data_IF_025824731291
#
_entry.id   IF_025824731291
#
_cell.length_a   1.000
_cell.length_b   1.000
_cell.length_c   1.000
_cell.angle_alpha   90.00
_cell.angle_beta   90.00
_cell.angle_gamma   90.00
#
_symmetry.space_group_name_H-M   'P 1'
#
loop_
_entity.id
_entity.type
_entity.pdbx_description
1 polymer ?
#
# COMPACT_ATOMS: atom_id res chain seq x y z
N UNK A 1 -2.07 3.55 6.96
CA UNK A 1 -2.06 2.02 7.41
C UNK A 1 -2.73 1.91 5.98
N UNK A 2 -3.06 0.58 5.20
CA UNK A 2 -3.17 -0.08 4.09
C UNK A 2 -3.82 -1.53 3.92
N UNK A 3 -4.50 -1.96 2.97
CA UNK A 3 -4.47 -3.35 2.79
C UNK A 3 -4.19 -3.77 0.91
N UNK A 4 -3.52 -4.80 0.72
CA UNK A 4 -3.15 -4.86 -0.45
C UNK A 4 -3.26 -6.02 -0.86
N UNK A 5 -4.40 -6.95 -1.44
CA UNK A 5 -3.93 -8.29 -2.23
C UNK A 5 -3.60 -8.47 -3.47
N UNK A 6 -2.72 -9.49 -3.81
CA UNK A 6 -2.14 -9.95 -4.81
C UNK A 6 -2.45 -11.30 -4.97
N UNK A 7 -3.86 -11.14 -5.75
CA UNK A 7 -4.18 -12.36 -6.30
C UNK A 7 -4.10 -13.16 -7.29
N UNK A 8 -2.92 -14.14 -7.38
CA UNK A 8 -2.37 -14.40 -8.61
C UNK A 8 -3.65 -15.75 -9.21
N UNK A 9 -4.60 -16.42 -8.27
CA UNK A 9 -5.64 -16.90 -9.34
C UNK A 9 -6.11 -16.56 -10.20
N UNK A 10 -6.76 -15.39 -10.00
CA UNK A 10 -7.24 -14.15 -10.59
C UNK A 10 -6.45 -13.20 -12.07
N UNK A 11 -5.13 -13.31 -11.45
CA UNK A 11 -4.07 -12.25 -11.95
C UNK A 11 -4.87 -10.72 -12.01
N UNK A 12 -4.79 -10.71 -10.64
CA UNK A 12 -5.42 -9.23 -9.94
C UNK A 12 -4.60 -9.01 -9.01
N UNK A 13 -4.29 -7.77 -8.69
CA UNK A 13 -3.45 -6.89 -7.74
C UNK A 13 -5.07 -5.57 -7.19
N UNK A 14 -5.30 -5.58 -5.78
CA UNK A 14 -6.23 -4.77 -5.53
C UNK A 14 -5.89 -3.94 -4.19
N UNK A 15 -5.57 -2.41 -3.70
CA UNK A 15 -5.61 -2.14 -2.42
C UNK A 15 -6.80 -1.28 -2.09
N UNK A 16 -6.57 -1.02 -0.97
CA UNK A 16 -7.27 0.51 -0.28
C UNK A 16 -7.13 1.96 -1.11
N UNK A 17 -7.61 3.08 -1.32
CA UNK A 17 -7.60 4.09 -1.28
C UNK A 17 -7.21 5.14 -0.14
N UNK A 18 -7.29 4.51 1.34
CA UNK A 18 -7.41 5.15 2.17
C UNK A 18 -5.70 5.34 2.78
N UNK A 19 -5.24 6.74 3.36
CA UNK A 19 -4.13 7.11 3.70
C UNK A 19 -4.41 7.45 5.73
N UNK A 20 -3.71 7.03 6.51
CA UNK A 20 -4.02 7.38 7.86
C UNK A 20 -2.62 7.03 8.70
N UNK A 21 -2.49 8.11 10.07
CA UNK A 21 -1.62 8.12 10.66
C UNK A 21 -2.15 7.67 11.53
N UNK A 22 -1.78 7.64 13.06
CA UNK A 22 -1.91 7.01 14.60
C UNK A 22 -1.51 8.42 15.37
N UNK A 23 -2.32 8.61 16.03
CA UNK A 23 -2.19 9.87 16.81
C UNK A 23 -1.85 9.77 18.05
N UNK A 24 -1.07 8.67 18.98
CA UNK A 24 -0.98 8.00 20.18
C UNK A 24 0.48 8.89 20.32
N UNK A 25 1.44 9.19 19.32
CA UNK A 25 2.28 9.87 19.68
C UNK A 25 2.35 11.74 19.96
N UNK A 26 1.19 12.19 19.42
CA UNK A 26 0.39 13.33 19.83
C UNK A 26 -0.40 13.76 21.07
N UNK A 27 -0.45 12.48 21.75
CA UNK A 27 -1.25 12.51 23.05
C UNK A 27 -2.69 11.93 23.08
N UNK A 28 -3.09 11.61 21.80
CA UNK A 28 -4.25 10.94 21.36
C UNK A 28 -4.17 9.92 21.41
N UNK A 29 -4.27 9.35 22.54
CA UNK A 29 -3.67 7.89 22.69
C UNK A 29 -5.49 6.84 22.04
N UNK A 30 -5.20 5.77 21.28
CA UNK A 30 -6.00 5.39 20.73
C UNK A 30 -6.69 5.77 19.57
N UNK A 31 -6.44 6.61 18.50
CA UNK A 31 -6.93 7.59 17.99
C UNK A 31 -5.76 7.60 17.02
N UNK A 32 -6.99 7.71 15.32
CA UNK A 32 -6.11 8.06 13.74
C UNK A 32 -7.05 8.78 13.53
N UNK A 33 -5.85 9.95 12.73
CA UNK A 33 -6.84 10.34 11.62
C UNK A 33 -6.28 9.95 9.96
N UNK A 34 -7.67 9.69 9.49
CA UNK A 34 -7.38 9.09 7.80
C UNK A 34 -8.13 10.23 7.07
N UNK A 35 -8.01 9.78 5.69
CA UNK A 35 -8.45 10.42 4.52
C UNK A 35 -8.48 9.15 3.08
N UNK A 36 -10.20 9.24 2.56
CA UNK A 36 -9.93 8.45 1.64
C UNK A 36 -10.16 9.14 -0.11
N UNK A 37 -9.67 8.26 -0.51
CA UNK A 37 -9.83 8.99 -1.97
C UNK A 37 -8.84 10.04 -2.46
N UNK A 38 -8.03 10.46 -2.37
CA UNK A 38 -6.84 11.02 -2.25
C UNK A 38 -6.30 11.39 -4.00
N UNK A 39 -6.35 10.71 -4.15
CA UNK A 39 -6.13 10.50 -5.95
C UNK A 39 -4.78 10.05 -6.04
N UNK A 40 -3.88 10.51 -4.76
CA UNK A 40 -2.68 9.71 -4.87
C UNK A 40 -2.21 8.23 -4.00
N UNK A 41 -2.32 7.39 -5.47
CA UNK A 41 -2.26 6.16 -4.34
C UNK A 41 -1.16 5.35 -4.67
N UNK A 42 -1.23 4.30 -3.73
CA UNK A 42 0.02 3.08 -3.73
C UNK A 42 0.23 1.97 -4.49
N UNK A 43 -0.20 2.56 -5.41
CA UNK A 43 0.16 1.57 -6.71
C UNK A 43 0.09 2.36 -7.63
N UNK A 44 1.79 1.65 -8.79
CA UNK A 44 1.65 1.89 -10.19
C UNK A 44 2.19 1.24 -10.97
N UNK A 45 1.69 1.11 -12.03
CA UNK A 45 2.35 0.41 -13.31
C UNK A 45 2.91 1.20 -13.96
N UNK A 46 4.20 0.06 -14.85
CA UNK A 46 5.19 0.39 -15.99
C UNK A 46 5.30 -0.47 -16.25
N UNK A 47 4.57 -0.58 -17.40
CA UNK A 47 4.83 -1.34 -18.82
C UNK A 47 4.25 -2.63 -18.32
N UNK A 48 4.57 -3.68 -18.56
CA UNK A 48 4.72 -5.29 -17.49
C UNK A 48 4.83 -5.61 -16.07
N UNK A 49 4.83 -4.54 -15.65
CA UNK A 49 5.45 -4.30 -13.95
C UNK A 49 4.49 -3.53 -13.08
N UNK A 50 3.84 -4.18 -11.88
CA UNK A 50 2.84 -3.30 -10.87
C UNK A 50 4.05 -3.64 -9.74
N UNK A 51 4.20 -2.06 -9.21
CA UNK A 51 4.76 -1.66 -7.89
C UNK A 51 3.59 -1.47 -7.47
N UNK A 52 3.48 -1.79 -5.76
CA UNK A 52 2.84 -2.01 -4.71
C UNK A 52 3.56 -1.54 -3.85
N UNK A 53 3.09 -0.42 -2.55
CA UNK A 53 4.25 0.43 -2.03
C UNK A 53 3.24 0.81 -0.63
N UNK A 54 4.02 0.63 0.59
CA UNK A 54 3.67 1.04 1.97
C UNK A 54 4.46 1.35 2.43
N UNK A 55 4.05 2.18 3.32
CA UNK A 55 4.84 2.67 4.52
C UNK A 55 4.83 4.55 4.73
N UNK A 56 6.64 5.06 4.43
CA UNK A 56 6.13 6.69 4.72
C UNK A 56 5.99 6.89 3.59
N UNK A 57 4.78 8.23 3.26
CA UNK A 57 4.27 8.93 2.06
C UNK A 57 5.28 9.54 1.29
N UNK A 58 6.68 10.18 1.65
CA UNK A 58 7.44 10.85 1.03
C UNK A 58 8.38 9.86 0.49
N UNK A 59 8.49 9.01 0.71
CA UNK A 59 8.94 8.02 0.36
C UNK A 59 8.33 6.76 -0.94
N UNK A 60 6.76 7.16 -0.73
CA UNK A 60 6.27 6.53 -1.74
C UNK A 60 5.91 7.45 -2.69
N UNK A 61 6.14 8.91 -2.49
CA UNK A 61 6.00 9.48 -3.78
C UNK A 61 7.27 9.65 -4.53
N UNK A 62 8.56 9.48 -3.37
CA UNK A 62 9.98 9.25 -4.49
C UNK A 62 10.23 8.02 -5.23
N UNK A 63 9.47 7.07 -4.61
CA UNK A 63 9.38 5.93 -5.27
C UNK A 63 8.79 5.54 -6.30
N UNK A 64 7.57 6.15 -6.16
CA UNK A 64 6.54 6.63 -7.67
C UNK A 64 7.15 7.41 -8.74
N UNK A 65 7.52 7.86 -8.19
CA UNK A 65 8.44 9.30 -9.24
C UNK A 65 9.35 8.71 -10.04
N UNK A 66 10.14 8.07 -9.45
CA UNK A 66 11.52 6.81 -9.92
C UNK A 66 11.03 6.11 -11.11
N UNK A 67 10.26 5.15 -10.10
CA UNK A 67 9.60 4.54 -10.96
C UNK A 67 8.52 4.56 -12.45
N UNK A 68 8.31 6.39 -12.10
CA UNK A 68 7.50 6.76 -13.83
C UNK A 68 8.96 7.25 -14.31
N UNK A 69 9.79 7.33 -13.96
CA UNK A 69 11.13 8.39 -14.76
C UNK A 69 12.25 7.13 -15.45
N UNK A 70 13.08 7.63 -15.35
CA UNK A 70 14.26 7.11 -15.90
C UNK A 70 14.67 5.98 -14.32
N UNK A 71 14.83 4.38 -14.72
CA UNK A 71 15.44 3.61 -13.84
C UNK A 71 16.99 3.31 -13.92
N UNK A 72 17.38 4.30 -15.06
CA UNK A 72 18.74 4.00 -14.75
C UNK A 72 19.71 5.23 -13.91
N UNK A 73 18.76 6.05 -13.17
CA UNK A 73 18.79 6.84 -11.90
C UNK A 73 19.23 6.06 -10.87
N UNK A 74 19.87 6.60 -9.66
CA UNK A 74 19.86 6.08 -8.90
C UNK A 74 18.47 6.20 -8.04
N UNK A 75 18.41 4.58 -7.37
CA UNK A 75 16.43 4.96 -6.75
C UNK A 75 16.35 5.63 -5.36
N UNK A 76 15.33 5.77 -5.00
CA UNK A 76 15.15 6.59 -3.75
C UNK A 76 15.92 5.89 -2.69
N UNK A 77 16.15 5.91 -1.37
CA UNK A 77 16.61 5.64 -0.18
C UNK A 77 15.30 4.85 0.23
N UNK A 78 15.10 3.10 1.40
CA UNK A 78 14.50 2.46 1.30
C UNK A 78 14.49 2.59 2.97
N UNK A 79 15.21 3.23 4.24
CA UNK A 79 15.39 3.56 4.93
C UNK A 79 15.21 4.54 5.26
N UNK A 80 14.91 5.34 6.23
CA UNK A 80 14.95 6.91 7.27
C UNK A 80 15.95 6.69 8.19
N UNK A 81 16.85 7.81 8.88
CA UNK A 81 17.56 7.46 10.41
C UNK A 81 17.62 5.61 10.73
N UNK A 82 17.85 4.77 9.39
CA UNK A 82 18.56 3.31 9.78
C UNK A 82 17.50 2.17 9.78
N UNK A 83 15.96 2.92 9.98
CA UNK A 83 15.02 1.88 10.57
C UNK A 83 13.97 2.13 9.07
N UNK A 84 13.46 1.09 8.88
CA UNK A 84 12.21 0.47 7.80
C UNK A 84 11.30 1.33 7.77
N UNK A 85 11.18 2.40 6.15
CA UNK A 85 10.44 3.31 6.07
C UNK A 85 9.38 3.11 4.97
N UNK A 86 9.68 1.82 4.30
CA UNK A 86 9.23 1.08 2.91
C UNK A 86 9.30 -0.06 2.62
N UNK A 87 7.93 -0.26 2.67
CA UNK A 87 7.70 -2.02 1.63
C UNK A 87 7.70 -2.05 0.58
N UNK A 88 8.01 -3.03 -0.81
CA UNK A 88 8.07 -2.85 -2.12
C UNK A 88 7.37 -4.31 -2.19
N UNK A 89 6.60 -4.41 -2.89
CA UNK A 89 6.11 -5.69 -3.69
C UNK A 89 5.80 -5.57 -5.54
N UNK A 90 6.32 -6.13 -5.74
CA UNK A 90 6.29 -5.93 -7.67
C UNK A 90 6.60 -7.55 -8.16
N UNK A 91 5.44 -7.17 -8.90
CA UNK A 91 5.12 -8.36 -9.92
C UNK A 91 4.92 -8.10 -11.75
N UNK A 92 5.14 -8.99 -12.09
CA UNK A 92 5.30 -8.92 -13.60
C UNK A 92 3.90 -9.54 -14.09
N UNK A 93 3.40 -8.89 -15.08
CA UNK A 93 1.57 -9.12 -15.47
C UNK A 93 1.76 -9.91 -16.27
N UNK A 94 2.60 -10.44 -17.02
CA UNK A 94 2.91 -11.08 -18.16
C UNK A 94 3.10 -12.64 -17.91
N UNK A 95 3.85 -12.79 -16.48
CA UNK A 95 4.44 -14.24 -15.70
C UNK A 95 3.41 -14.19 -14.75
N UNK A 96 2.61 -13.20 -14.40
CA UNK A 96 1.97 -13.53 -13.13
C UNK A 96 2.34 -13.76 -12.05
N UNK A 97 3.84 -13.39 -11.73
CA UNK A 97 5.05 -13.56 -10.53
C UNK A 97 5.18 -12.53 -10.08
N UNK A 98 5.80 -12.95 -8.72
CA UNK A 98 6.59 -11.80 -7.68
C UNK A 98 7.76 -11.85 -7.90
N UNK A 99 8.27 -10.88 -8.64
CA UNK A 99 9.55 -10.58 -8.56
C UNK A 99 10.57 -10.07 -7.59
N UNK A 100 9.94 -9.17 -6.92
CA UNK A 100 10.55 -8.45 -5.58
C UNK A 100 9.38 -8.31 -4.45
N UNK A 101 9.46 -9.10 -3.54
CA UNK A 101 9.01 -8.43 -1.63
C UNK A 101 9.94 -8.88 -0.83
N UNK A 102 9.45 -7.46 -0.09
CA UNK A 102 9.95 -7.28 1.58
C UNK A 102 8.56 -7.12 2.19
N UNK A 103 8.97 -7.14 3.20
CA UNK A 103 8.12 -6.47 4.18
C UNK A 103 7.15 -7.48 4.84
N UNK A 104 5.90 -7.53 5.85
CA UNK A 104 5.32 -8.68 6.75
C UNK A 104 4.26 -8.63 5.71
N UNK A 105 3.76 -10.16 5.06
CA UNK A 105 3.02 -10.79 4.17
C UNK A 105 1.92 -11.90 4.33
N UNK A 106 0.88 -12.31 4.44
CA UNK A 106 0.44 -13.35 4.81
C UNK A 106 0.41 -13.97 3.31
N UNK A 107 0.25 -15.39 3.04
CA UNK A 107 -0.05 -16.14 2.18
C UNK A 107 -0.85 -16.92 1.67
N UNK A 108 -1.29 -17.01 1.17
CA UNK A 108 -2.39 -18.44 1.24
C UNK A 108 -1.41 -19.21 -0.34
N UNK A 109 -1.82 -20.46 0.68
CA UNK A 109 -1.07 -21.79 -0.47
C UNK A 109 -2.53 -22.70 -0.76
N UNK A 110 -1.68 -23.13 -2.15
CA UNK A 110 -2.73 -24.72 -3.18
C UNK A 110 -1.58 -25.67 -2.97
N UNK A 111 -1.63 -26.76 -2.62
CA UNK A 111 -1.01 -28.19 -3.13
C UNK A 111 -1.11 -28.48 -4.65
N UNK A 112 -0.29 -28.36 -5.80
CA UNK A 112 -0.79 -28.43 -7.05
C UNK A 112 -0.88 -30.22 -7.07
N UNK A 113 -1.15 -30.57 -8.82
CA UNK A 113 -1.42 -32.09 -8.68
C UNK A 113 -0.14 -32.74 -8.77
N UNK A 114 1.30 -32.43 -8.83
CA UNK A 114 2.46 -32.60 -8.14
C UNK A 114 3.40 -33.01 -7.21
N UNK A 115 2.12 -32.18 -5.84
CA UNK A 115 2.30 -31.82 -4.40
C UNK A 115 3.17 -30.77 -3.88
N UNK A 116 3.54 -29.51 -5.21
CA UNK A 116 4.38 -28.80 -4.84
C UNK A 116 3.00 -27.25 -3.81
N UNK A 117 3.97 -27.12 -2.73
CA UNK A 117 3.15 -25.74 -2.66
C UNK A 117 3.42 -24.57 -3.29
N UNK A 118 2.12 -23.74 -4.09
CA UNK A 118 1.92 -22.74 -4.97
C UNK A 118 1.45 -21.84 -4.19
N UNK A 119 1.94 -20.64 -4.73
CA UNK A 119 0.76 -19.28 -3.81
C UNK A 119 -0.28 -19.16 -4.56
N UNK A 120 -1.52 -18.72 -3.88
CA UNK A 120 -2.85 -18.76 -4.65
C UNK A 120 -2.85 -17.17 -4.30
N UNK A 121 -2.55 -16.67 -3.52
CA UNK A 121 -2.65 -15.25 -2.80
C UNK A 121 -1.68 -14.81 -1.94
N UNK A 122 -1.60 -13.39 -1.73
CA UNK A 122 -0.57 -12.88 -1.20
C UNK A 122 -1.37 -11.07 -0.52
N UNK A 123 -1.27 -11.20 1.04
CA UNK A 123 -1.83 -10.39 1.44
C UNK A 123 -1.13 -9.20 2.45
N UNK A 124 -1.07 -7.79 2.29
CA UNK A 124 -0.18 -7.37 3.18
C UNK A 124 -0.96 -6.39 3.32
N UNK A 125 -0.23 -5.38 4.78
CA UNK A 125 -0.91 -4.51 5.10
C UNK A 125 -1.63 -4.39 6.77
N UNK A 126 -2.22 -3.58 7.56
CA UNK A 126 -3.50 -4.06 8.42
C UNK A 126 -4.17 -4.64 8.46
N UNK A 127 -5.14 -4.55 7.35
CA UNK A 127 -6.51 -5.47 6.84
C UNK A 127 -6.31 -6.86 6.34
N UNK A 128 -4.57 -7.07 5.98
CA UNK A 128 -3.88 -8.38 5.44
C UNK A 128 -4.70 -10.17 5.97
N UNK A 129 -5.31 -10.00 7.82
CA UNK A 129 -5.50 -11.10 8.20
C UNK A 129 -7.46 -10.66 7.54
N UNK A 130 -8.14 -9.55 7.67
CA UNK A 130 -9.34 -9.68 7.49
C UNK A 130 -9.84 -10.40 5.84
N UNK A 131 -8.84 -9.55 5.10
CA UNK A 131 -8.68 -10.08 3.34
C UNK A 131 -8.52 -11.53 3.32
N UNK A 132 -7.62 -11.61 3.91
CA UNK A 132 -6.73 -12.98 3.30
C UNK A 132 -8.50 -13.63 4.08
N UNK A 133 -9.01 -13.71 4.99
CA UNK A 133 -10.34 -14.78 5.82
C UNK A 133 -11.34 -14.81 4.63
N UNK A 134 -11.76 -13.97 3.91
CA UNK A 134 -12.87 -13.24 2.84
C UNK A 134 -12.42 -14.46 1.90
N UNK A 135 -11.47 -13.84 1.11
CA UNK A 135 -10.33 -14.05 0.09
C UNK A 135 -10.36 -15.79 -0.17
N UNK A 136 -9.98 -16.29 1.23
CA UNK A 136 -10.49 -17.74 1.11
C UNK A 136 -11.92 -18.36 1.08
N UNK A 137 -12.75 -17.84 1.68
CA UNK A 137 -14.60 -18.08 1.32
C UNK A 137 -14.72 -17.70 -0.18
N UNK A 138 -14.31 -16.44 -0.86
CA UNK A 138 -14.89 -15.96 -1.99
C UNK A 138 -14.16 -15.80 -3.24
N UNK A 139 -12.64 -16.36 -2.88
CA UNK A 139 -11.53 -16.48 -4.06
C UNK A 139 -11.50 -15.04 -4.86
N UNK A 140 -11.71 -13.42 -4.65
CA UNK A 140 -12.30 -12.95 -5.10
C UNK A 140 -11.14 -11.19 -3.74
N UNK A 141 -10.08 -10.81 -4.64
CA UNK A 141 -9.36 -9.89 -4.01
C UNK A 141 -10.11 -8.62 -3.84
N UNK A 142 -10.95 -7.96 -4.48
CA UNK A 142 -11.80 -7.19 -4.66
C UNK A 142 -12.64 -6.89 -3.38
N UNK A 143 -13.68 -8.41 -2.96
CA UNK A 143 -14.36 -8.45 -2.21
C UNK A 143 -13.33 -8.66 -0.92
N UNK A 144 -12.86 -9.28 -0.78
CA UNK A 144 -11.85 -9.18 0.06
C UNK A 144 -11.45 -7.93 0.57
N UNK A 145 -10.89 -6.73 0.06
CA UNK A 145 -10.74 -5.77 0.17
C UNK A 145 -11.65 -4.82 1.18
N UNK A 146 -12.80 -5.22 0.05
CA UNK A 146 -14.38 -4.45 0.68
C UNK A 146 -15.04 -4.97 1.96
N UNK A 147 -14.69 -6.28 2.02
CA UNK A 147 -14.87 -6.88 3.79
C UNK A 147 -14.28 -6.52 5.02
N UNK A 148 -12.55 -6.42 3.84
CA UNK A 148 -11.83 -5.81 5.05
C UNK A 148 -12.05 -4.56 5.68
N UNK A 149 -12.76 -3.57 4.84
CA UNK A 149 -12.63 -2.40 5.17
C UNK A 149 -13.89 -2.15 7.24
N UNK A 150 -14.30 -3.22 7.26
CA UNK A 150 -15.25 -3.47 8.25
C UNK A 150 -14.67 -3.97 9.48
N UNK A 151 -13.36 -4.58 9.50
CA UNK A 151 -12.59 -5.43 10.26
C UNK A 151 -11.57 -4.67 10.72
N UNK A 152 -10.97 -3.54 9.74
CA UNK A 152 -9.45 -3.13 9.62
C UNK A 152 -10.05 -1.86 9.42
N UNK A 153 -9.89 -0.88 10.73
CA UNK A 153 -10.18 0.48 11.00
C UNK A 153 -9.17 1.38 9.86
N UNK A 154 -8.44 0.58 9.36
CA UNK A 154 -6.97 1.96 8.47
C UNK A 154 -7.22 1.20 7.21
N UNK A 155 -8.04 0.63 6.70
CA UNK A 155 -8.84 0.24 5.02
C UNK A 155 -9.57 0.75 4.75
N UNK A 156 -9.94 1.78 3.53
CA UNK A 156 -11.63 2.58 3.22
C UNK A 156 -11.04 3.04 1.89
N UNK A 157 -12.04 3.60 2.10
CA UNK A 157 -12.18 4.68 0.24
C UNK A 157 -12.72 3.50 -0.68
N UNK A 158 -12.41 3.70 -1.73
CA UNK A 158 -12.53 2.69 -3.34
C UNK A 158 -11.71 1.84 -3.30
N UNK A 159 -11.80 0.92 -3.86
CA UNK A 159 -10.93 -0.77 -3.82
C UNK A 159 -9.68 -0.24 -5.60
N UNK A 160 -8.56 0.29 -5.17
CA UNK A 160 -8.09 0.37 -6.41
C UNK A 160 -7.11 -0.84 -7.08
N UNK A 161 -7.29 -1.25 -8.34
CA UNK A 161 -7.27 -2.77 -9.26
C UNK A 161 -6.05 -2.76 -9.98
N UNK A 162 -5.61 -3.20 -10.49
CA UNK A 162 -4.97 -3.34 -11.96
C UNK A 162 -4.82 -5.26 -11.94
N UNK A 163 -5.86 -5.02 -13.39
CA UNK A 163 -6.26 -6.68 -13.91
C UNK A 163 -5.64 -6.76 -14.99
N UNK A 164 -4.66 -8.32 -15.10
CA UNK A 164 -3.83 -8.61 -16.05
C UNK A 164 -4.34 -9.55 -16.88
N UNK A 165 -5.45 -9.68 -17.16
CA UNK A 165 -6.30 -10.68 -18.18
C UNK A 165 -6.78 -9.96 -19.19
N UNK A 166 -7.52 -8.29 -18.70
CA UNK A 166 -8.27 -7.49 -19.22
C UNK A 166 -7.18 -6.55 -19.36
N UNK A 167 -6.43 -6.13 -18.76
CA UNK A 167 -5.45 -4.68 -18.86
C UNK A 167 -6.81 -3.55 -17.97
N UNK A 168 -7.27 -3.81 -17.51
CA UNK A 168 -8.22 -2.93 -16.97
C UNK A 168 -7.50 -2.49 -15.61
N UNK A 169 -7.49 -1.32 -15.32
CA UNK A 169 -7.34 -0.03 -13.89
C UNK A 169 -7.71 0.57 -13.52
N UNK A 170 -7.50 0.44 -12.42
CA UNK A 170 -8.25 1.55 -11.33
C UNK A 170 -7.57 2.15 -10.34
N UNK A 171 -6.78 3.00 -11.02
CA UNK A 171 -5.83 3.51 -10.01
C UNK A 171 -5.64 4.74 -9.73
N UNK A 172 -5.15 5.53 -8.63
CA UNK A 172 -5.07 6.68 -7.83
C UNK A 172 -3.88 7.52 -8.37
N UNK A 173 -4.23 8.26 -9.68
CA UNK A 173 -2.68 8.61 -10.37
C UNK A 173 -2.92 10.55 -10.84
N UNK A 174 -3.95 10.90 -10.37
CA UNK A 174 -4.96 12.00 -10.35
C UNK A 174 -3.95 12.96 -9.52
N UNK A 175 -3.47 12.63 -8.27
CA UNK A 175 -1.51 13.74 -7.84
C UNK A 175 -1.12 12.72 -7.97
N UNK A 176 0.46 13.65 -7.69
CA UNK A 176 1.69 13.03 -7.52
C UNK A 176 2.53 12.86 -6.61
N UNK A 177 1.88 14.13 -5.57
CA UNK A 177 2.49 14.78 -4.46
C UNK A 177 1.76 14.39 -3.04
N UNK A 178 2.55 13.92 -2.15
CA UNK A 178 2.05 13.73 -0.60
C UNK A 178 1.51 14.60 0.02
N UNK A 179 1.86 15.75 -0.43
CA UNK A 179 1.39 16.96 -0.02
C UNK A 179 -0.05 17.75 -0.33
N UNK A 180 -0.60 16.47 -1.37
CA UNK A 180 -2.53 16.64 -1.77
C UNK A 180 -2.93 15.95 -1.14
N UNK A 181 -2.11 14.51 -0.26
CA UNK A 181 -2.67 13.98 0.67
C UNK A 181 -2.88 14.44 1.73
N UNK A 182 -1.78 15.31 2.08
CA UNK A 182 -2.01 16.49 3.45
C UNK A 182 -3.15 17.13 3.31
N UNK A 183 -3.41 17.53 2.47
CA UNK A 183 -4.34 18.86 1.85
C UNK A 183 -5.67 17.93 1.64
N UNK A 184 -5.83 17.04 0.92
CA UNK A 184 -7.23 15.75 1.62
C UNK A 184 -7.00 16.06 2.49
N UNK A 185 -6.61 15.76 3.56
CA UNK A 185 -6.62 15.24 5.04
C UNK A 185 -6.83 16.34 5.77
N UNK A 186 -6.94 17.87 5.41
CA UNK A 186 -6.93 18.63 6.20
C UNK A 186 -8.67 19.03 5.36
N UNK A 187 -9.12 19.33 4.31
CA UNK A 187 -10.39 19.27 3.53
C UNK A 187 -11.36 18.80 4.25
N UNK A 188 -11.31 17.19 4.16
CA UNK A 188 -12.03 15.73 4.19
C UNK A 188 -11.87 14.73 5.33
N UNK A 189 -10.47 15.19 5.68
CA UNK A 189 -10.13 13.81 6.79
C UNK A 189 -10.58 14.07 8.06
N UNK A 190 -10.92 12.35 8.36
CA UNK A 190 -11.61 12.36 9.76
C UNK A 190 -10.62 11.81 10.51
N UNK A 191 -11.43 11.79 12.12
CA UNK A 191 -10.31 11.28 13.28
C UNK A 191 -11.47 9.98 13.73
N UNK A 192 -11.29 9.29 14.16
CA UNK A 192 -11.77 8.01 14.84
C UNK A 192 -11.09 7.70 15.91
N UNK A 193 -11.75 6.99 17.07
CA UNK A 193 -11.29 6.44 18.50
C UNK A 193 -11.55 4.97 18.44
N UNK A 194 -10.25 4.34 18.14
CA UNK A 194 -9.75 2.98 18.04
C UNK A 194 -10.38 1.89 19.10
N UNK A 195 -10.52 2.49 20.27
CA UNK A 195 -10.58 1.72 21.40
C UNK A 195 -12.41 2.00 21.54
N UNK A 196 -12.97 2.82 20.92
CA UNK A 196 -14.39 2.95 21.00
C UNK A 196 -14.93 2.43 19.37
N UNK A 197 -15.12 1.15 18.87
CA UNK A 197 -15.41 1.08 17.78
C UNK A 197 -17.29 1.73 17.90
N UNK A 198 -17.56 1.78 18.15
CA UNK A 198 -19.69 2.38 18.36
C UNK A 198 -19.15 3.83 17.85
N UNK A 199 -17.63 4.54 18.13
CA UNK A 199 -17.91 5.77 17.90
C UNK A 199 -17.69 6.00 16.39
N UNK A 200 -18.67 7.22 15.64
CA UNK A 200 -18.24 7.86 15.05
C UNK A 200 -17.47 8.45 14.71
N UNK A 201 -16.69 8.19 13.24
CA UNK A 201 -15.77 9.57 12.99
C UNK A 201 -15.98 11.03 12.95
N UNK A 202 -14.87 12.11 13.62
CA UNK A 202 -15.29 13.01 13.90
C UNK A 202 -14.40 13.73 12.33
N UNK A 203 -15.23 14.87 11.70
CA UNK A 203 -14.53 15.60 10.52
C UNK A 203 -13.38 16.39 11.33
N UNK A 204 -12.01 16.53 10.55
CA UNK A 204 -11.13 17.37 11.28
C UNK A 204 -11.16 18.93 11.40
N UNK A 205 -12.07 19.30 10.27
CA UNK A 205 -12.91 20.08 10.50
C UNK A 205 -13.14 20.92 11.95
N UNK A 206 -13.90 20.56 12.59
CA UNK A 206 -14.28 20.50 13.84
C UNK A 206 -13.48 21.43 14.67
N UNK A 207 -14.21 22.09 15.87
CA UNK A 207 -13.24 23.05 16.10
C UNK A 207 -12.34 22.59 17.67
N UNK A 208 -12.92 21.11 17.93
CA UNK A 208 -12.09 20.22 19.39
C UNK A 208 -11.03 19.49 18.64
N UNK A 209 -10.77 19.23 17.06
CA UNK A 209 -9.45 19.21 16.53
C UNK A 209 -8.33 20.03 15.75
N UNK A 210 -8.70 21.42 16.49
CA UNK A 210 -8.00 22.17 15.40
C UNK A 210 -6.81 22.00 15.59
N UNK A 211 -5.92 21.56 16.71
CA UNK A 211 -4.47 21.30 17.12
C UNK A 211 -3.75 20.31 15.93
N UNK A 212 -4.96 19.31 15.60
CA UNK A 212 -4.64 18.37 14.55
C UNK A 212 -4.52 18.88 13.75
N UNK A 213 -5.25 19.82 13.20
CA UNK A 213 -4.86 20.72 11.50
C UNK A 213 -3.52 21.92 11.69
N UNK A 214 -3.21 22.49 13.00
CA UNK A 214 -2.22 22.82 12.67
C UNK A 214 -1.09 21.86 13.07
N UNK A 215 -1.14 20.62 13.28
CA UNK A 215 0.28 19.68 13.41
C UNK A 215 -0.09 19.18 11.64
N UNK A 216 -0.79 19.16 10.70
CA UNK A 216 -1.06 18.83 9.58
C UNK A 216 0.16 20.04 8.49
N UNK A 217 -0.54 21.12 8.65
CA UNK A 217 -0.48 22.42 7.95
C UNK A 217 0.96 23.01 8.03
N UNK A 218 1.74 22.06 9.29
CA UNK A 218 2.88 22.57 9.61
C UNK A 218 3.65 21.32 9.15
N UNK A 219 3.22 20.27 8.75
CA UNK A 219 4.19 18.69 8.35
C UNK A 219 4.45 18.00 9.35
N UNK A 220 4.19 18.21 10.51
CA UNK A 220 4.15 17.38 11.69
C UNK A 220 3.23 16.02 11.33
N UNK A 221 2.15 15.98 10.86
CA UNK A 221 1.61 14.93 10.49
C UNK A 221 1.97 14.83 8.84
N UNK A 222 2.30 13.65 8.57
CA UNK A 222 2.63 13.12 7.38
C UNK A 222 2.20 12.11 6.99
N UNK A 223 1.02 12.14 6.37
CA UNK A 223 -0.29 10.67 6.01
C UNK A 223 0.90 9.97 5.82
N UNK A 224 0.82 8.63 6.07
CA UNK A 224 1.75 7.26 5.33
C UNK A 224 0.46 5.95 5.37
N UNK A 225 1.12 5.10 4.98
CA UNK A 225 0.72 3.40 4.50
C UNK A 225 1.00 2.45 5.14
N UNK A 226 1.53 2.47 6.30
CA UNK A 226 1.79 1.42 7.12
C UNK A 226 1.51 0.10 6.74
N UNK A 227 2.75 -0.92 6.83
CA UNK A 227 2.62 -2.15 6.18
C UNK A 227 1.97 -3.40 7.16
N UNK A 228 2.02 -2.96 8.37
CA UNK A 228 1.70 -3.84 9.57
C UNK A 228 2.63 -4.60 9.69
N UNK A 229 2.57 -5.23 11.23
CA UNK A 229 3.53 -6.51 11.55
C UNK A 229 4.95 -5.37 11.81
N UNK A 230 5.76 -6.31 12.02
CA UNK A 230 7.39 -6.34 12.54
C UNK A 230 7.73 -5.52 11.18
N UNK A 231 8.76 -4.25 12.01
CA UNK A 231 9.70 -4.28 10.74
C UNK A 231 10.64 -4.97 10.02
N UNK A 232 11.08 -5.03 8.67
CA UNK A 232 11.82 -5.99 8.02
C UNK A 232 12.97 -5.33 8.03
N UNK A 233 14.02 -5.94 8.50
CA UNK A 233 15.39 -5.37 7.98
C UNK A 233 15.82 -5.67 6.71
N UNK A 234 16.40 -4.72 5.90
CA UNK A 234 16.67 -4.67 4.82
C UNK A 234 18.40 -5.17 4.94
N UNK A 235 18.73 -6.19 4.63
CA UNK A 235 20.40 -6.40 4.55
C UNK A 235 21.08 -6.85 3.13
N UNK A 236 21.86 -6.88 3.02
CA UNK A 236 22.69 -6.85 1.85
C UNK A 236 21.99 -7.86 0.59
N UNK A 237 21.06 -9.05 1.33
CA UNK A 237 20.17 -10.48 0.12
C UNK A 237 19.00 -9.42 -0.11
N UNK A 238 18.33 -9.21 0.79
CA UNK A 238 17.23 -8.25 0.37
C UNK A 238 17.95 -7.30 -0.64
N UNK A 239 18.81 -6.30 -0.28
CA UNK A 239 19.44 -5.07 -1.53
C UNK A 239 19.44 -5.79 -2.65
N UNK A 240 20.41 -6.72 -2.83
CA UNK A 240 20.91 -7.59 -3.71
C UNK A 240 19.66 -8.15 -4.69
N UNK A 241 18.73 -8.44 -4.27
CA UNK A 241 17.17 -9.27 -4.64
C UNK A 241 16.68 -7.89 -5.42
N UNK A 242 16.32 -7.07 -4.80
CA UNK A 242 15.79 -5.47 -5.28
C UNK A 242 16.34 -4.73 -6.55
N UNK A 243 17.76 -5.07 -6.33
CA UNK A 243 18.38 -4.37 -7.95
C UNK A 243 19.06 -5.59 -8.87
N UNK A 244 18.35 -6.75 -8.73
CA UNK A 244 17.83 -7.79 -9.19
C UNK A 244 16.90 -7.90 -10.43
N UNK A 245 15.96 -7.49 -9.08
CA UNK A 245 14.48 -7.28 -9.78
C UNK A 245 14.13 -6.25 -10.60
N UNK A 246 15.13 -4.70 -10.22
CA UNK A 246 14.80 -3.69 -11.44
C UNK A 246 15.37 -3.79 -12.77
N UNK A 247 17.09 -4.83 -12.40
CA UNK A 247 18.10 -5.09 -13.74
C UNK A 247 16.63 -5.86 -14.53
N UNK A 248 16.07 -6.97 -14.40
CA UNK A 248 15.09 -7.52 -14.98
C UNK A 248 14.20 -6.86 -15.51
N UNK A 249 13.29 -6.10 -14.95
CA UNK A 249 12.42 -4.37 -15.66
C UNK A 249 13.31 -3.68 -16.58
N UNK A 250 14.44 -3.68 -16.61
CA UNK A 250 15.17 -2.94 -17.32
C UNK A 250 15.26 -3.78 -18.76
N UNK A 251 15.77 -4.93 -18.54
CA UNK A 251 16.28 -5.90 -19.72
C UNK A 251 14.37 -6.20 -20.70
N UNK A 252 13.35 -6.57 -19.48
CA UNK A 252 12.33 -6.39 -19.84
C UNK A 252 11.49 -5.14 -21.07
N UNK A 253 11.96 -4.06 -20.82
CA UNK A 253 12.10 -2.72 -21.54
C UNK A 253 12.69 -2.46 -22.35
N UNK A 254 13.90 -3.19 -22.34
CA UNK A 254 14.66 -3.29 -23.66
C UNK A 254 14.56 -4.25 -24.84
N UNK A 255 13.55 -5.42 -24.53
CA UNK A 255 12.86 -6.19 -25.28
C UNK A 255 11.68 -5.79 -25.75
N UNK A 256 10.78 -5.29 -25.71
CA UNK A 256 10.13 -4.58 -25.82
C UNK A 256 9.57 -3.09 -27.30
N UNK A 257 11.04 -2.39 -26.61
CA UNK A 257 11.46 -1.30 -27.95
C UNK A 257 11.72 -1.80 -29.18
#
# INVERSE_FOLDING_TARGET
>A
MTTTVYDRVNKLIATDSRWSKKLDDLGYLGHIAFVDDTGFGKMVVRDDHVLTLAGNGLLIEHWKQWWGGDLNSPRPPILIDGQEAITLHIVKMSTNTIIFDIGHVLAAYNVDDDGNKVINAVFAGTGSHHAGRIWLDTGCARSAIEAAKIGDICTGGEVRYVDFNSGMKNLECEKHLISDVANALLEKGMIMDTNNPLSQPVPITEQEVAHIRELIANGDITPCAPTGGKPVKWDERSISRLDAAIESIRQDEALAK
#
